data_IF_788089410544
#
_entry.id   IF_788089410544
#
_cell.length_a   1.000
_cell.length_b   1.000
_cell.length_c   1.000
_cell.angle_alpha   90.00
_cell.angle_beta   90.00
_cell.angle_gamma   90.00
#
_symmetry.space_group_name_H-M   'P 1'
#
loop_
_entity.id
_entity.type
_entity.pdbx_description
1 polymer ?
#
# COMPACT_ATOMS: atom_id res chain seq x y z
N UNK A 1 -31.28 -21.98 -7.54
CA UNK A 1 -31.06 -19.96 -6.96
C UNK A 1 -29.10 -20.53 -6.87
N UNK A 2 -28.86 -19.52 -7.89
CA UNK A 2 -27.24 -19.17 -7.98
C UNK A 2 -26.22 -18.47 -7.11
N UNK A 3 -25.30 -19.09 -6.51
CA UNK A 3 -24.59 -18.54 -5.24
C UNK A 3 -23.64 -17.67 -5.73
N UNK A 4 -23.61 -16.86 -6.94
CA UNK A 4 -22.59 -16.31 -7.08
C UNK A 4 -22.67 -14.85 -6.80
N UNK A 5 -22.09 -14.56 -5.76
CA UNK A 5 -21.89 -13.28 -5.34
C UNK A 5 -20.80 -12.83 -6.10
N UNK A 6 -20.43 -12.41 -7.00
CA UNK A 6 -18.88 -11.18 -7.14
C UNK A 6 -18.82 -10.77 -5.79
N UNK A 7 -17.46 -11.45 -5.06
CA UNK A 7 -16.42 -10.00 -4.11
C UNK A 7 -16.28 -9.07 -5.00
N UNK A 8 -17.38 -8.18 -5.45
CA UNK A 8 -16.74 -7.16 -5.65
C UNK A 8 -16.78 -6.17 -4.42
N UNK A 9 -15.36 -5.84 -4.23
CA UNK A 9 -14.74 -5.06 -3.14
C UNK A 9 -15.29 -3.77 -4.06
N UNK A 10 -16.46 -2.89 -3.40
CA UNK A 10 -16.75 -1.33 -3.86
C UNK A 10 -16.05 -0.98 -2.53
N UNK A 11 -15.15 -0.10 -3.00
CA UNK A 11 -14.38 0.84 -1.97
C UNK A 11 -14.53 1.80 -2.03
N UNK A 12 -15.47 2.13 -1.08
CA UNK A 12 -16.70 3.55 -0.99
C UNK A 12 -15.86 4.24 -0.58
N UNK A 13 -15.66 5.51 -1.04
CA UNK A 13 -14.53 6.95 -1.10
C UNK A 13 -14.56 6.97 0.74
N UNK A 14 -14.89 6.81 1.48
CA UNK A 14 -14.86 6.69 3.06
C UNK A 14 -14.20 5.26 3.67
N UNK A 15 -14.01 4.33 2.86
CA UNK A 15 -13.14 3.04 3.13
C UNK A 15 -11.83 3.77 3.85
N UNK A 16 -10.77 3.15 4.85
CA UNK A 16 -9.74 3.15 5.13
C UNK A 16 -8.95 1.80 4.77
N UNK A 17 -8.01 2.26 3.50
CA UNK A 17 -7.40 0.74 3.77
C UNK A 17 -5.76 0.89 4.19
N UNK A 18 -6.02 -0.27 5.19
CA UNK A 18 -4.68 -0.26 6.20
C UNK A 18 -3.69 -1.20 4.75
N UNK A 19 -2.20 -1.22 5.29
CA UNK A 19 -1.62 -2.85 4.77
C UNK A 19 -0.78 -2.79 5.65
N UNK A 20 0.20 -3.84 5.46
CA UNK A 20 1.38 -4.29 6.63
C UNK A 20 2.53 -4.60 5.73
N UNK A 21 3.73 -4.17 5.60
CA UNK A 21 4.99 -5.00 4.83
C UNK A 21 5.85 -5.18 5.79
N UNK A 22 6.38 -6.53 5.92
CA UNK A 22 7.86 -6.75 6.21
C UNK A 22 9.16 -6.25 5.28
N UNK A 23 9.53 -5.79 6.17
CA UNK A 23 11.48 -5.20 5.41
C UNK A 23 12.53 -6.38 6.07
N UNK A 24 12.93 -7.29 5.07
CA UNK A 24 14.75 -7.13 5.21
C UNK A 24 16.13 -7.25 4.50
N UNK A 25 15.94 -5.98 5.32
CA UNK A 25 17.51 -4.97 4.70
C UNK A 25 18.61 -6.39 3.83
N UNK A 26 19.22 -6.03 2.97
CA UNK A 26 20.41 -6.77 2.87
C UNK A 26 21.59 -6.97 3.96
N UNK A 27 21.58 -5.81 4.19
CA UNK A 27 23.10 -5.30 5.23
C UNK A 27 22.47 -4.37 5.99
N UNK A 28 23.52 -3.99 7.11
CA UNK A 28 23.05 -2.68 7.72
C UNK A 28 23.63 -1.65 7.16
N UNK A 29 22.56 -0.52 7.34
CA UNK A 29 22.62 0.40 6.81
C UNK A 29 21.77 1.49 6.89
N UNK A 30 21.76 2.87 6.29
CA UNK A 30 20.41 3.93 5.99
C UNK A 30 20.16 3.67 4.76
N UNK A 31 18.61 3.11 4.77
CA UNK A 31 17.70 3.27 3.80
C UNK A 31 15.82 3.94 4.13
N UNK A 32 15.81 4.32 2.97
CA UNK A 32 14.79 5.26 2.52
C UNK A 32 13.13 4.41 1.91
N UNK A 33 12.59 3.97 2.81
CA UNK A 33 11.08 3.46 2.08
C UNK A 33 10.58 4.79 1.43
N UNK A 34 10.10 4.73 0.34
CA UNK A 34 8.73 5.51 -0.33
C UNK A 34 7.63 4.78 -0.46
N UNK A 35 6.97 4.90 0.12
CA UNK A 35 5.39 4.51 -0.16
C UNK A 35 4.39 5.85 -1.11
N UNK A 36 3.80 5.23 -2.16
CA UNK A 36 2.91 5.79 -3.02
C UNK A 36 1.62 5.47 -3.01
N UNK A 37 0.81 6.16 -2.34
CA UNK A 37 -0.70 5.96 -2.80
C UNK A 37 -1.11 6.24 -4.12
N UNK A 38 -1.61 5.59 -4.79
CA UNK A 38 -1.76 5.58 -5.96
C UNK A 38 -3.11 5.46 -6.54
N UNK A 39 -3.86 5.91 -7.43
CA UNK A 39 -5.43 6.06 -7.79
C UNK A 39 -5.38 4.54 -8.82
N UNK A 40 -6.13 4.04 -8.69
CA UNK A 40 -6.17 2.10 -8.99
C UNK A 40 -6.79 2.57 -10.54
N UNK A 41 -7.98 3.16 -10.95
CA UNK A 41 -8.11 3.75 -12.00
C UNK A 41 -6.80 4.33 -13.38
N UNK A 42 -6.26 5.57 -12.66
CA UNK A 42 -6.07 6.75 -13.86
C UNK A 42 -4.51 6.53 -13.53
N UNK A 43 -3.58 5.84 -12.45
CA UNK A 43 -2.56 4.92 -11.58
C UNK A 43 -2.04 6.52 -11.27
N UNK A 44 -2.22 7.56 -10.92
CA UNK A 44 -1.90 8.68 -10.33
C UNK A 44 -1.63 8.76 -9.10
N UNK A 45 -0.42 8.78 -8.49
CA UNK A 45 0.10 9.37 -7.19
C UNK A 45 -1.30 10.14 -6.46
N UNK A 46 -1.39 9.94 -5.76
CA UNK A 46 -2.14 11.00 -5.10
C UNK A 46 -1.89 11.43 -3.80
N UNK A 47 -0.76 10.52 -2.60
CA UNK A 47 -0.01 10.93 -1.35
C UNK A 47 1.35 9.70 -1.47
N UNK A 48 2.22 10.54 -1.18
CA UNK A 48 3.96 9.75 -0.95
C UNK A 48 4.24 9.96 0.08
N UNK A 49 4.80 8.95 1.23
CA UNK A 49 5.41 9.07 2.25
C UNK A 49 6.73 8.56 1.93
N UNK A 50 7.66 9.55 2.53
CA UNK A 50 9.09 8.62 3.03
C UNK A 50 9.45 8.77 4.01
N UNK A 51 9.62 7.10 4.96
CA UNK A 51 10.59 6.76 6.15
C UNK A 51 11.87 6.71 5.87
N UNK A 52 12.55 7.25 6.77
CA UNK A 52 13.75 6.52 6.83
C UNK A 52 14.14 5.56 7.70
N UNK A 53 14.95 4.54 7.59
CA UNK A 53 14.65 3.44 7.91
C UNK A 53 16.66 2.98 8.34
N UNK A 54 16.68 2.72 9.49
CA UNK A 54 18.04 2.15 9.91
C UNK A 54 18.03 0.84 10.20
N UNK A 55 18.67 -0.09 9.46
CA UNK A 55 19.02 -1.20 9.51
C UNK A 55 20.46 -1.89 9.88
N UNK A 56 20.42 -2.34 11.20
CA UNK A 56 21.32 -2.97 12.27
C UNK A 56 21.71 -4.24 12.14
#
# INVERSE_FOLDING_TARGET
MDWKYPMHCHSEPSQTATGEVLLRPPAPGKYRLTIDLEHWITRRVLARKEIPIIAA
#
